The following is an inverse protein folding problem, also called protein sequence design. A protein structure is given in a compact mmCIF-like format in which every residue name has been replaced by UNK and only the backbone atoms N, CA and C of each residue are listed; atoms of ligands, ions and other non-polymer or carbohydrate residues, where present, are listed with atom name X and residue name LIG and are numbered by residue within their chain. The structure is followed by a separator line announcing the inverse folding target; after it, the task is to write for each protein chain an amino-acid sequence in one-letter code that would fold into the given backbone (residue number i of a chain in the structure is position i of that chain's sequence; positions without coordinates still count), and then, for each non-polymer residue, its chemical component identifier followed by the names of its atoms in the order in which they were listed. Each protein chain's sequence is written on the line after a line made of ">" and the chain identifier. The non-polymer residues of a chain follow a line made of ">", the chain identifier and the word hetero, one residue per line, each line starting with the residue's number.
data_IF_623923298564
#
_entry.id   IF_623923298564
#
_cell.length_a   1.000
_cell.length_b   1.000
_cell.length_c   1.000
_cell.angle_alpha   90.00
_cell.angle_beta   90.00
_cell.angle_gamma   90.00
#
_symmetry.space_group_name_H-M   'P 1'
#
loop_
_entity.id
_entity.type
_entity.pdbx_description
1 polymer ?
#
# COMPACT_ATOMS: atom_id res chain seq x y z
N UNK A 1 -2.13 -11.50 4.19
CA UNK A 1 -1.42 -11.89 2.78
C UNK A 1 0.09 -12.40 3.26
N UNK A 2 1.21 -12.51 4.23
CA UNK A 2 2.38 -12.47 4.28
C UNK A 2 2.37 -14.32 4.30
N UNK A 3 1.82 -15.03 4.72
CA UNK A 3 1.88 -16.48 4.88
C UNK A 3 1.40 -17.40 3.94
N UNK A 4 0.65 -16.48 2.90
CA UNK A 4 0.29 -17.15 1.15
C UNK A 4 1.99 -16.83 0.71
N UNK A 5 2.54 -15.62 1.30
CA UNK A 5 3.47 -14.95 0.12
C UNK A 5 4.34 -16.55 0.27
N UNK A 6 5.02 -17.05 1.65
CA UNK A 6 5.50 -17.30 2.41
C UNK A 6 5.72 -18.84 2.04
N UNK A 7 4.49 -19.54 1.68
CA UNK A 7 3.53 -20.90 0.86
C UNK A 7 4.08 -20.95 -0.45
N UNK A 8 4.65 -19.71 -1.67
CA UNK A 8 5.27 -19.57 -2.25
C UNK A 8 6.63 -19.56 -3.05
N UNK A 9 7.13 -19.51 -1.51
CA UNK A 9 8.46 -19.13 -1.57
C UNK A 9 8.96 -17.63 -1.01
N UNK A 10 7.75 -16.74 -1.47
CA UNK A 10 8.50 -15.70 -1.19
C UNK A 10 8.46 -14.97 0.04
N UNK A 11 8.85 -13.57 0.09
CA UNK A 11 9.13 -13.36 1.53
C UNK A 11 7.82 -12.17 1.69
N UNK A 12 6.98 -12.51 2.64
CA UNK A 12 5.49 -11.89 2.84
C UNK A 12 6.15 -10.73 3.73
N UNK A 13 5.70 -9.42 3.86
CA UNK A 13 5.71 -8.44 4.81
C UNK A 13 4.18 -7.65 4.77
N UNK A 14 4.13 -7.10 5.73
CA UNK A 14 2.81 -6.13 6.01
C UNK A 14 3.31 -4.89 6.69
N UNK A 15 3.14 -3.75 5.99
CA UNK A 15 3.21 -2.58 6.42
C UNK A 15 2.30 -2.16 7.89
N UNK A 16 2.70 -1.41 8.60
CA UNK A 16 1.22 -1.02 9.78
C UNK A 16 1.19 -0.30 9.66
N UNK A 17 1.98 1.26 9.28
CA UNK A 17 2.10 2.79 8.90
C UNK A 17 2.65 3.12 7.60
N UNK A 18 2.13 4.42 7.47
CA UNK A 18 2.91 4.92 5.79
C UNK A 18 4.56 5.78 6.41
N UNK A 19 4.68 5.64 7.20
CA UNK A 19 6.12 5.99 7.82
C UNK A 19 6.89 4.43 7.91
N UNK A 20 6.41 3.53 7.82
CA UNK A 20 7.39 2.13 7.80
C UNK A 20 7.55 1.49 6.24
N UNK A 21 6.89 2.29 5.47
CA UNK A 21 6.86 1.98 4.09
C UNK A 21 7.81 2.18 3.66
N UNK A 22 8.99 3.61 3.77
CA UNK A 22 9.55 3.64 3.06
C UNK A 22 11.38 2.27 3.62
N UNK A 23 11.40 2.33 4.40
CA UNK A 23 12.26 1.64 5.20
C UNK A 23 12.16 0.31 4.59
N UNK A 24 10.35 -0.37 4.58
CA UNK A 24 10.56 -1.35 4.47
C UNK A 24 10.81 -1.78 2.99
N UNK A 25 10.86 -0.83 1.74
CA UNK A 25 10.86 -0.80 0.30
C UNK A 25 12.36 -0.91 0.17
N UNK A 26 13.10 0.17 1.42
CA UNK A 26 14.61 0.14 1.12
C UNK A 26 14.90 -1.79 0.97
N UNK A 27 14.77 -2.18 2.31
CA UNK A 27 14.88 -3.48 2.67
C UNK A 27 14.73 -4.12 1.43
N UNK A 28 13.64 -4.54 1.59
CA UNK A 28 12.83 -5.52 0.02
C UNK A 28 14.03 -5.72 -1.38
N UNK A 29 14.54 -3.47 -1.58
CA UNK A 29 15.63 -3.48 -2.60
C UNK A 29 16.42 -4.42 -2.47
N UNK A 30 16.80 -4.10 -1.66
CA UNK A 30 18.49 -4.54 -1.06
C UNK A 30 18.90 -6.06 -0.86
N UNK A 31 17.67 -6.72 -0.69
CA UNK A 31 17.74 -8.48 -0.98
C UNK A 31 17.55 -9.13 -1.81
N UNK A 32 18.12 -9.57 -2.20
CA UNK A 32 17.13 -11.01 -3.21
C UNK A 32 15.82 -11.70 -2.95
N UNK A 33 15.19 -11.73 -3.88
CA UNK A 33 14.28 -12.64 -4.08
C UNK A 33 12.82 -11.87 -3.96
N UNK A 34 11.76 -12.53 -4.32
CA UNK A 34 10.20 -12.30 -4.96
C UNK A 34 9.97 -11.67 -3.10
N UNK A 35 9.31 -10.46 -3.28
CA UNK A 35 8.62 -9.51 -1.83
C UNK A 35 7.35 -9.12 -2.18
N UNK A 36 6.24 -9.77 -1.54
CA UNK A 36 5.26 -9.46 -1.63
C UNK A 36 4.73 -8.55 -0.23
N UNK A 37 4.28 -7.00 -0.38
CA UNK A 37 4.07 -6.25 0.76
C UNK A 37 2.74 -6.20 0.74
N UNK A 38 2.25 -6.75 1.78
CA UNK A 38 0.32 -6.29 2.31
C UNK A 38 0.50 -4.97 3.29
N UNK A 39 -0.18 -4.20 2.07
CA UNK A 39 -0.47 -2.41 2.59
C UNK A 39 -2.10 -2.53 2.86
N UNK A 40 -2.43 -2.23 4.19
CA UNK A 40 -4.02 -2.14 4.73
C UNK A 40 -4.13 -0.17 4.19
N UNK A 41 -5.18 -0.27 3.45
CA UNK A 41 -5.70 1.06 2.77
C UNK A 41 -6.79 0.86 3.59
N UNK A 42 -7.25 2.07 3.97
CA UNK A 42 -8.87 2.82 4.50
C UNK A 42 -9.33 3.81 3.23
N UNK A 43 -10.40 2.88 2.93
CA UNK A 43 -11.55 3.09 1.75
C UNK A 43 -12.51 4.35 2.14
N UNK A 44 -12.52 4.82 3.60
CA UNK A 44 -13.82 5.14 4.31
C UNK A 44 -14.21 6.76 3.55
N UNK A 45 -13.17 7.33 3.41
CA UNK A 45 -13.14 8.45 2.65
C UNK A 45 -12.88 8.58 1.37
N UNK A 46 -13.01 7.60 0.78
CA UNK A 46 -12.77 7.52 -0.93
C UNK A 46 -14.02 8.19 -1.61
N UNK A 47 -15.45 7.47 -1.61
CA UNK A 47 -16.44 8.50 -2.18
C UNK A 47 -16.66 10.04 -2.03
N UNK A 48 -16.75 10.85 -0.82
CA UNK A 48 -16.40 12.17 -0.44
C UNK A 48 -15.07 12.36 -1.03
N UNK A 49 -13.88 11.81 -1.29
CA UNK A 49 -13.06 12.76 -2.12
C UNK A 49 -12.94 12.42 -3.01
N UNK A 50 -13.03 11.62 -3.80
CA UNK A 50 -12.86 11.30 -5.11
C UNK A 50 -14.23 11.74 -6.39
N UNK A 51 -15.32 11.23 -5.66
CA UNK A 51 -16.38 11.28 -6.08
C UNK A 51 -17.51 12.56 -6.07
N UNK A 52 -17.02 12.99 -5.09
CA UNK A 52 -17.84 14.84 -4.63
C UNK A 52 -16.82 15.79 -4.73
N UNK A 53 -15.71 15.98 -3.93
CA UNK A 53 -14.94 17.03 -3.72
C UNK A 53 -14.04 17.13 -4.85
N UNK A 54 -13.25 16.68 -5.56
CA UNK A 54 -12.41 16.65 -7.07
C UNK A 54 -13.24 16.92 -8.12
N UNK A 55 -14.33 16.62 -8.07
CA UNK A 55 -15.40 17.06 -8.99
C UNK A 55 -15.95 18.29 -8.84
N UNK A 56 -16.37 18.90 -7.66
CA UNK A 56 -16.52 20.34 -7.24
C UNK A 56 -15.37 21.09 -7.31
N UNK A 57 -14.32 20.79 -7.26
CA UNK A 57 -12.53 21.39 -7.32
C UNK A 57 -12.62 21.47 -8.46
N UNK A 58 -12.80 20.78 -9.55
CA UNK A 58 -12.50 20.27 -11.15
C UNK A 58 -13.38 21.58 -11.80
N UNK A 59 -14.60 21.79 -11.06
CA UNK A 59 -15.43 22.58 -11.96
C UNK A 59 -15.20 24.37 -11.47
N UNK A 60 -14.94 24.12 -10.09
CA UNK A 60 -14.41 25.76 -10.16
C UNK A 60 -13.13 26.50 -10.65
N UNK A 61 -12.81 25.76 -11.62
CA UNK A 61 -11.42 26.19 -12.41
C UNK A 61 -11.64 26.75 -13.77
#
# INVERSE_FOLDING_TARGET
>A
FVKYAEAYGANGHRVESADGLLPLLEHCIKTPGVHVIDCPVDYSENDRILNSELRERALAV
#
